data_IF_719813655417
#
_entry.id   IF_719813655417
#
_cell.length_a   1.000
_cell.length_b   1.000
_cell.length_c   1.000
_cell.angle_alpha   90.00
_cell.angle_beta   90.00
_cell.angle_gamma   90.00
#
_symmetry.space_group_name_H-M   'P 1'
#
loop_
_entity.id
_entity.type
_entity.pdbx_description
1 polymer ?
#
# COMPACT_ATOMS: atom_id res chain seq x y z
N UNK A 1 -10.10 -39.22 -1.20
CA UNK A 1 -9.25 -38.58 -2.11
C UNK A 1 -9.79 -37.35 -3.08
N UNK A 2 -11.03 -37.53 -3.22
CA UNK A 2 -11.49 -36.57 -4.14
C UNK A 2 -12.29 -35.32 -3.32
N UNK A 3 -12.52 -35.66 -1.70
CA UNK A 3 -13.05 -34.31 -0.94
C UNK A 3 -12.13 -33.07 -0.86
N UNK A 4 -10.75 -32.99 -1.20
CA UNK A 4 -9.64 -32.71 -1.07
C UNK A 4 -9.92 -31.48 -2.52
N UNK A 5 -10.65 -31.61 -3.25
CA UNK A 5 -10.75 -31.19 -4.36
C UNK A 5 -11.66 -29.79 -4.85
N UNK A 6 -12.67 -29.94 -4.47
CA UNK A 6 -13.88 -28.91 -3.83
C UNK A 6 -13.60 -27.42 -3.19
N UNK A 7 -12.15 -28.03 -2.07
CA UNK A 7 -12.08 -26.73 -1.47
C UNK A 7 -11.74 -25.78 -1.72
N UNK A 8 -10.16 -26.33 -2.94
CA UNK A 8 -9.62 -25.44 -3.37
C UNK A 8 -10.10 -24.45 -4.94
N UNK A 9 -11.50 -24.90 -5.10
CA UNK A 9 -11.82 -23.72 -6.00
C UNK A 9 -12.70 -22.65 -5.48
N UNK A 10 -13.15 -22.61 -4.32
CA UNK A 10 -13.98 -21.44 -3.65
C UNK A 10 -13.40 -20.93 -2.67
N UNK A 11 -12.07 -20.15 -3.44
CA UNK A 11 -10.92 -19.46 -2.41
C UNK A 11 -10.10 -18.41 -3.32
N UNK A 12 -10.56 -18.78 -4.64
CA UNK A 12 -9.87 -18.16 -5.55
C UNK A 12 -10.10 -16.76 -5.97
N UNK A 13 -10.97 -15.98 -4.90
CA UNK A 13 -11.76 -14.88 -5.68
C UNK A 13 -12.06 -13.42 -4.49
N UNK A 14 -11.11 -14.07 -3.38
CA UNK A 14 -11.02 -13.04 -2.49
C UNK A 14 -9.32 -12.32 -2.29
N UNK A 15 -8.89 -12.43 -3.44
CA UNK A 15 -7.32 -11.55 -3.33
C UNK A 15 -7.25 -10.59 -3.58
N UNK A 16 -8.74 -9.91 -3.71
CA UNK A 16 -8.59 -8.63 -3.03
C UNK A 16 -7.43 -7.79 -2.76
N UNK A 17 -6.04 -8.06 -3.28
CA UNK A 17 -4.74 -7.86 -2.31
C UNK A 17 -5.10 -6.57 -2.32
N UNK A 18 -5.32 -5.47 -1.28
CA UNK A 18 -5.10 -4.26 -0.95
C UNK A 18 -3.76 -3.92 -1.01
N UNK A 19 -3.34 -3.80 -2.25
CA UNK A 19 -2.17 -3.29 -2.58
C UNK A 19 -2.02 -2.14 -1.60
N UNK A 20 -1.30 -2.06 -0.55
CA UNK A 20 -0.58 -1.02 -0.16
C UNK A 20 -1.26 0.27 0.82
N UNK A 21 -2.25 0.22 2.20
CA UNK A 21 -2.31 0.74 2.86
C UNK A 21 -1.81 0.27 4.40
N UNK A 22 -0.41 0.05 4.24
CA UNK A 22 -0.27 -0.25 5.34
C UNK A 22 0.94 1.20 5.20
N UNK A 23 0.45 2.07 6.55
CA UNK A 23 0.71 3.75 6.76
C UNK A 23 2.31 3.37 7.60
N UNK A 24 3.20 2.55 6.35
CA UNK A 24 4.81 2.60 6.78
C UNK A 24 5.27 4.12 7.52
N UNK A 25 5.46 4.46 8.70
CA UNK A 25 6.25 5.21 8.98
C UNK A 25 7.66 5.05 8.47
N UNK A 26 7.73 5.05 7.28
CA UNK A 26 9.55 5.57 6.57
C UNK A 26 9.91 6.90 6.96
N UNK A 27 11.65 6.32 6.46
CA UNK A 27 12.14 7.85 6.31
C UNK A 27 11.42 8.48 4.91
N UNK A 28 12.10 9.66 4.67
CA UNK A 28 11.90 10.31 2.96
C UNK A 28 12.91 9.31 2.32
N UNK A 29 14.19 8.32 2.74
CA UNK A 29 14.55 7.85 1.34
C UNK A 29 13.98 6.52 1.48
N UNK A 30 13.59 5.81 2.22
CA UNK A 30 12.33 4.67 2.29
C UNK A 30 11.22 4.86 1.33
N UNK A 31 10.48 6.42 1.39
CA UNK A 31 9.50 6.46 0.33
C UNK A 31 10.29 6.69 -0.72
N UNK A 32 11.07 7.28 -1.19
CA UNK A 32 11.37 7.42 -2.52
C UNK A 32 12.38 6.16 -3.07
N UNK A 33 12.74 5.20 -2.27
CA UNK A 33 12.87 3.88 -2.93
C UNK A 33 11.67 3.03 -2.92
N UNK A 34 10.40 2.90 -2.77
CA UNK A 34 9.22 2.89 -3.21
C UNK A 34 8.87 3.28 -4.04
N UNK A 35 9.70 4.38 -4.77
CA UNK A 35 9.00 5.17 -6.16
C UNK A 35 7.54 6.13 -5.66
N UNK A 36 7.83 6.64 -4.26
CA UNK A 36 6.89 7.66 -3.69
C UNK A 36 7.76 9.05 -3.94
N UNK A 37 7.38 10.10 -3.29
CA UNK A 37 8.04 11.10 -2.87
C UNK A 37 7.34 12.31 -1.83
N UNK A 38 8.02 12.66 -1.06
CA UNK A 38 7.87 13.57 0.53
C UNK A 38 7.25 14.42 -0.02
N UNK A 39 5.69 15.31 0.49
CA UNK A 39 4.77 16.46 0.17
C UNK A 39 4.15 17.19 1.40
N UNK A 40 4.65 18.09 1.72
CA UNK A 40 4.19 18.74 2.84
C UNK A 40 2.77 18.83 2.67
N UNK A 41 2.16 18.56 4.15
CA UNK A 41 0.31 19.39 4.05
C UNK A 41 -0.71 18.10 3.14
N UNK A 42 -0.03 18.00 2.30
CA UNK A 42 -1.52 16.99 1.25
C UNK A 42 -0.41 16.54 0.50
N UNK A 43 -1.01 15.89 -0.55
CA UNK A 43 -0.38 15.11 -1.62
C UNK A 43 -1.00 15.76 -2.75
N UNK A 44 -0.71 15.74 -4.03
CA UNK A 44 -1.25 16.63 -5.05
C UNK A 44 -2.29 15.85 -5.89
N UNK A 45 -3.44 16.39 -6.50
CA UNK A 45 -4.55 15.82 -6.73
C UNK A 45 -3.97 14.86 -7.85
N UNK A 46 -4.48 13.42 -8.24
CA UNK A 46 -4.26 12.24 -8.87
C UNK A 46 -3.17 11.63 -7.70
N UNK A 47 -2.26 11.84 -7.11
CA UNK A 47 -1.45 11.32 -6.46
C UNK A 47 -2.39 10.54 -4.56
N UNK A 48 -1.98 9.20 -4.13
CA UNK A 48 -2.24 8.42 -3.03
C UNK A 48 -1.47 9.04 -1.90
N UNK A 49 -1.78 9.28 -0.79
CA UNK A 49 -1.00 9.51 0.42
C UNK A 49 -1.17 7.80 0.83
N UNK A 50 0.24 7.04 0.51
CA UNK A 50 0.80 5.93 1.04
C UNK A 50 1.56 5.87 2.21
N UNK A 51 1.50 7.00 2.79
CA UNK A 51 2.54 7.10 4.22
C UNK A 51 3.06 8.42 4.92
N UNK A 52 3.80 8.29 5.67
CA UNK A 52 4.53 9.34 5.81
C UNK A 52 5.71 9.61 6.27
N UNK A 53 6.51 10.89 5.91
CA UNK A 53 7.92 11.10 5.65
C UNK A 53 7.96 11.90 7.14
N UNK A 54 7.24 12.48 7.78
CA UNK A 54 7.68 13.66 8.80
C UNK A 54 6.14 13.70 9.35
N UNK A 55 5.89 14.32 10.50
CA UNK A 55 4.92 14.32 11.24
C UNK A 55 3.66 15.39 10.25
N UNK A 56 4.45 16.20 9.38
CA UNK A 56 4.06 17.68 8.77
C UNK A 56 4.02 16.82 7.00
N UNK A 57 4.91 15.79 6.76
CA UNK A 57 4.82 15.76 5.19
C UNK A 57 4.78 14.07 4.70
N UNK A 58 3.76 13.74 4.12
CA UNK A 58 3.17 12.82 3.58
C UNK A 58 3.99 12.13 2.31
N UNK A 59 4.23 11.01 2.70
CA UNK A 59 4.59 9.67 1.63
C UNK A 59 3.51 9.63 0.43
N UNK A 60 3.56 10.54 -0.60
CA UNK A 60 2.45 10.37 -1.95
C UNK A 60 3.22 9.76 -3.22
N UNK A 61 2.36 8.34 -3.52
CA UNK A 61 2.99 7.40 -4.69
C UNK A 61 1.40 7.29 -5.61
#
# INVERSE_FOLDING_TARGET
>A
RALLNLLGRTVLEISFYSAGFSISRGTPEDCQRRGGFCSSGSCPPGITRVGLCSPRDFCCR
#
